data_IF_437767952349
#
_entry.id   IF_437767952349
#
_cell.length_a   1.000
_cell.length_b   1.000
_cell.length_c   1.000
_cell.angle_alpha   90.00
_cell.angle_beta   90.00
_cell.angle_gamma   90.00
#
_symmetry.space_group_name_H-M   'P 1'
#
loop_
_entity.id
_entity.type
_entity.pdbx_description
1 polymer ?
#
# COMPACT_ATOMS: atom_id res chain seq x y z
N UNK A 1 0.83 12.51 14.69
CA UNK A 1 0.20 11.82 14.22
C UNK A 1 -0.96 12.08 14.01
N UNK A 2 -1.32 12.80 12.89
CA UNK A 2 -2.96 13.26 12.98
C UNK A 2 -3.29 12.75 11.23
N UNK A 3 -3.71 11.58 10.99
CA UNK A 3 -4.26 11.46 9.85
C UNK A 3 -5.44 12.00 9.54
N UNK A 4 -5.86 12.49 8.51
CA UNK A 4 -7.01 13.45 8.11
C UNK A 4 -8.06 12.20 7.61
N UNK A 5 -8.01 11.00 7.70
CA UNK A 5 -8.59 9.77 7.41
C UNK A 5 -8.92 8.83 8.31
N UNK A 6 -10.08 8.17 7.96
CA UNK A 6 -10.86 7.63 9.48
C UNK A 6 -10.35 6.03 9.49
N UNK A 7 -9.32 5.73 8.33
CA UNK A 7 -8.46 4.28 8.45
C UNK A 7 -7.29 5.11 7.52
N UNK A 8 -6.52 3.99 7.96
CA UNK A 8 -5.28 3.79 7.41
C UNK A 8 -4.97 2.67 7.49
N UNK A 9 -4.53 1.42 6.66
CA UNK A 9 -4.09 -0.03 6.47
C UNK A 9 -2.46 0.23 6.59
N UNK A 10 -1.91 -0.60 7.87
CA UNK A 10 -0.53 -0.50 7.75
C UNK A 10 0.21 -1.50 8.16
N UNK A 11 0.87 -1.59 7.23
CA UNK A 11 1.62 -3.45 7.65
C UNK A 11 1.22 -4.23 6.48
N UNK A 12 1.96 -5.16 5.86
CA UNK A 12 1.41 -6.27 4.74
C UNK A 12 0.85 -7.28 5.10
N UNK A 13 0.77 -7.77 6.50
CA UNK A 13 0.17 -8.40 6.88
C UNK A 13 -1.61 -7.86 6.92
N UNK A 14 -1.58 -6.97 7.60
CA UNK A 14 -3.21 -6.28 7.23
C UNK A 14 -4.02 -6.22 5.52
N UNK A 15 -2.69 -5.79 4.67
CA UNK A 15 -3.52 -6.36 3.21
C UNK A 15 -3.76 -7.58 2.77
N UNK A 16 -3.00 -8.52 3.29
CA UNK A 16 -3.08 -10.02 3.07
C UNK A 16 -4.44 -10.62 3.52
N UNK A 17 -4.38 -10.09 4.87
CA UNK A 17 -5.66 -10.28 5.57
C UNK A 17 -7.03 -9.70 4.48
N UNK A 18 -6.76 -8.51 4.62
CA UNK A 18 -7.83 -7.98 3.47
C UNK A 18 -8.49 -8.69 2.06
N UNK A 19 -7.10 -8.78 1.59
CA UNK A 19 -7.17 -9.66 0.04
C UNK A 19 -7.97 -11.40 0.44
N UNK A 20 -7.32 -11.97 1.60
CA UNK A 20 -8.16 -13.05 1.89
C UNK A 20 -9.27 -13.53 2.14
N UNK A 21 -9.87 -12.12 2.60
CA UNK A 21 -11.24 -12.38 3.23
C UNK A 21 -11.75 -11.72 2.32
N UNK A 22 -11.58 -11.38 1.10
CA UNK A 22 -12.38 -10.59 0.18
C UNK A 22 -12.47 -11.82 -1.27
N UNK A 23 -11.64 -12.69 -1.16
CA UNK A 23 -11.84 -14.17 -2.21
C UNK A 23 -12.09 -15.22 -1.26
N UNK A 24 -11.75 -15.66 -0.09
CA UNK A 24 -11.86 -16.66 0.37
C UNK A 24 -12.35 -16.60 2.13
N UNK A 25 -13.38 -15.71 1.89
CA UNK A 25 -13.87 -15.28 3.50
C UNK A 25 -14.26 -16.89 4.65
N UNK A 26 -14.63 -17.74 4.11
CA UNK A 26 -14.64 -18.52 5.13
C UNK A 26 -13.27 -19.41 5.39
N UNK A 27 -12.76 -19.61 4.45
CA UNK A 27 -11.18 -20.61 4.39
C UNK A 27 -10.60 -19.32 5.83
N UNK A 28 -10.32 -18.06 5.54
CA UNK A 28 -9.89 -17.52 6.21
C UNK A 28 -10.33 -17.22 7.93
N UNK A 29 -11.84 -17.42 8.00
CA UNK A 29 -12.76 -17.47 8.78
C UNK A 29 -11.73 -19.18 9.96
N UNK A 30 -11.94 -19.97 9.14
CA UNK A 30 -11.47 -21.10 9.83
C UNK A 30 -10.50 -20.89 10.43
N UNK A 31 -9.27 -20.38 9.71
CA UNK A 31 -7.57 -20.14 9.59
C UNK A 31 -7.94 -19.17 10.76
N UNK A 32 -8.62 -17.98 11.14
CA UNK A 32 -8.55 -17.27 12.47
C UNK A 32 -9.17 -17.77 13.43
N UNK A 33 -9.91 -18.70 13.19
CA UNK A 33 -10.77 -19.22 14.52
C UNK A 33 -8.75 -19.86 15.37
N UNK A 34 -8.57 -21.26 14.15
CA UNK A 34 -7.55 -21.84 15.19
C UNK A 34 -6.20 -20.76 15.08
N UNK A 35 -5.78 -19.98 14.21
CA UNK A 35 -4.62 -19.64 14.78
C UNK A 35 -4.59 -18.20 15.62
N UNK A 36 -5.96 -17.40 15.52
CA UNK A 36 -6.08 -16.53 16.51
C UNK A 36 -6.13 -16.70 18.40
N UNK A 37 -6.09 -17.71 18.10
CA UNK A 37 -6.45 -18.41 19.66
C UNK A 37 -4.66 -18.62 20.32
N UNK A 38 -3.95 -19.53 19.21
CA UNK A 38 -2.40 -19.93 19.47
C UNK A 38 -1.77 -18.94 19.21
N UNK A 39 -1.99 -18.11 18.30
CA UNK A 39 -1.16 -17.09 18.66
C UNK A 39 -0.89 -15.77 19.68
N UNK A 40 -1.90 -15.90 20.53
CA UNK A 40 -1.65 -15.19 21.47
C UNK A 40 -1.48 -15.84 22.58
N UNK A 41 -1.26 -17.23 22.59
CA UNK A 41 -0.19 -18.37 23.28
C UNK A 41 0.84 -18.20 23.14
N UNK A 42 1.94 -18.33 24.37
CA UNK A 42 3.55 -18.62 24.21
C UNK A 42 4.03 -19.08 25.18
N UNK A 43 4.98 -20.36 24.21
CA UNK A 43 5.46 -21.45 25.53
C UNK A 43 6.44 -20.50 26.29
N UNK A 44 7.38 -19.48 26.10
CA UNK A 44 7.98 -19.27 26.34
C UNK A 44 7.69 -18.66 27.95
N UNK A 45 8.04 -19.18 29.13
CA UNK A 45 7.74 -19.39 30.60
C UNK A 45 7.23 -17.51 31.02
N UNK A 46 6.64 -17.11 31.66
CA UNK A 46 6.35 -15.60 32.37
C UNK A 46 7.51 -15.58 33.17
N UNK A 47 8.51 -14.54 33.08
CA UNK A 47 9.17 -14.21 33.98
C UNK A 47 8.19 -13.85 35.23
N UNK A 48 9.07 -14.23 36.42
CA UNK A 48 8.27 -13.91 38.00
C UNK A 48 8.38 -12.59 38.50
N UNK A 49 9.93 -11.60 37.67
CA UNK A 49 10.14 -10.74 38.25
C UNK A 49 9.61 -9.62 37.31
N UNK A 50 8.42 -10.11 36.40
CA UNK A 50 7.76 -9.07 35.50
C UNK A 50 6.91 -8.40 36.38
N UNK A 51 6.82 -7.02 36.15
CA UNK A 51 5.70 -6.03 37.22
C UNK A 51 4.13 -6.73 36.40
N UNK A 52 3.03 -6.62 37.38
CA UNK A 52 1.58 -6.53 36.33
C UNK A 52 1.59 -4.98 36.24
N UNK A 53 0.54 -4.86 35.51
CA UNK A 53 -0.30 -3.34 35.01
C UNK A 53 -1.76 -3.60 34.91
N UNK A 54 -2.20 -4.73 36.04
CA UNK A 54 -3.34 -4.73 35.82
C UNK A 54 -4.47 -3.94 36.90
N UNK A 55 -3.35 -3.27 37.86
CA UNK A 55 -4.55 -2.42 39.18
C UNK A 55 -3.63 -0.83 38.52
N UNK A 56 -2.34 -0.71 38.81
CA UNK A 56 -1.29 0.13 38.13
C UNK A 56 -0.54 0.11 37.23
N UNK A 57 0.03 1.22 36.49
CA UNK A 57 0.46 1.66 35.22
C UNK A 57 2.00 1.57 35.91
N UNK A 58 2.74 0.42 35.35
CA UNK A 58 4.71 0.16 35.31
C UNK A 58 5.13 1.67 35.28
N UNK A 59 5.60 2.10 36.41
CA UNK A 59 6.54 3.26 35.80
C UNK A 59 7.45 3.33 34.97
N UNK A 60 7.78 4.52 33.93
CA UNK A 60 8.43 4.59 32.91
C UNK A 60 8.01 4.93 31.74
N UNK A 61 8.78 5.04 30.93
CA UNK A 61 8.94 4.54 29.02
C UNK A 61 9.18 3.22 28.88
N UNK A 62 7.83 2.28 28.20
CA UNK A 62 8.36 1.11 27.93
C UNK A 62 8.64 0.85 26.60
N UNK A 63 9.49 2.03 25.44
CA UNK A 63 9.77 2.10 24.58
C UNK A 63 9.04 1.68 23.29
N UNK A 64 9.86 1.74 21.98
CA UNK A 64 9.01 1.30 21.02
C UNK A 64 9.59 -0.08 20.68
N UNK A 65 10.04 -1.10 21.41
CA UNK A 65 10.39 -1.89 21.64
C UNK A 65 10.41 -2.88 21.97
N UNK A 66 10.10 -3.99 21.96
CA UNK A 66 9.88 -5.42 22.36
C UNK A 66 10.39 -6.89 21.83
N UNK A 67 9.29 -7.68 21.95
CA UNK A 67 9.74 -9.29 22.06
C UNK A 67 9.09 -9.52 20.43
N UNK A 68 9.14 -8.34 19.99
CA UNK A 68 8.10 -8.36 18.09
C UNK A 68 9.61 -7.56 17.29
N UNK A 69 10.66 -6.95 18.36
CA UNK A 69 11.03 -6.48 17.04
C UNK A 69 12.19 -7.49 16.26
N UNK A 70 12.52 -8.60 15.99
CA UNK A 70 12.72 -9.48 15.45
C UNK A 70 12.35 -9.59 14.54
N UNK A 71 11.27 -9.53 14.17
CA UNK A 71 9.55 -9.55 13.12
C UNK A 71 8.93 -8.61 12.72
N UNK A 72 9.98 -6.83 13.54
CA UNK A 72 9.23 -5.73 12.61
C UNK A 72 9.89 -5.42 11.82
N UNK A 73 9.22 -4.91 10.96
CA UNK A 73 9.58 -4.05 9.67
C UNK A 73 10.04 -2.70 9.94
N UNK A 74 10.73 -1.50 10.06
CA UNK A 74 11.29 -0.25 9.60
C UNK A 74 10.56 0.65 8.63
N UNK A 75 9.91 -0.33 7.47
CA UNK A 75 9.69 0.32 6.24
C UNK A 75 8.17 -0.55 5.51
N UNK A 76 7.52 0.14 5.18
CA UNK A 76 6.48 -0.31 3.79
C UNK A 76 6.51 0.46 2.84
N UNK A 77 6.27 -0.21 2.12
CA UNK A 77 6.05 0.50 0.49
C UNK A 77 4.64 0.73 0.60
N UNK A 78 4.26 0.11 0.46
CA UNK A 78 2.47 0.77 0.89
C UNK A 78 2.08 1.62 1.85
N UNK A 79 2.70 1.53 3.03
CA UNK A 79 2.32 2.83 3.91
C UNK A 79 3.05 4.07 3.24
N UNK A 80 4.29 4.12 2.45
CA UNK A 80 4.94 5.07 1.73
C UNK A 80 4.00 5.41 0.46
N UNK A 81 3.54 4.88 -0.18
CA UNK A 81 2.83 5.06 -0.83
C UNK A 81 1.60 5.64 -0.64
N UNK A 82 0.56 4.85 0.33
CA UNK A 82 -0.38 5.67 1.01
C UNK A 82 0.02 7.05 1.73
N UNK A 83 0.93 7.88 2.08
CA UNK A 83 1.27 8.99 2.14
C UNK A 83 1.55 9.65 1.38
N UNK A 84 2.16 9.22 0.09
CA UNK A 84 2.96 9.92 -0.58
C UNK A 84 1.69 10.05 -2.20
N UNK A 85 0.47 9.53 -1.65
CA UNK A 85 -0.56 9.18 -2.96
C UNK A 85 -0.58 10.62 -3.58
N UNK A 86 -0.78 11.66 -3.04
CA UNK A 86 -1.01 12.76 -3.81
C UNK A 86 -0.09 13.65 -4.86
N UNK A 87 1.24 13.00 -4.53
CA UNK A 87 2.82 13.02 -5.13
C UNK A 87 2.68 11.95 -6.48
N UNK A 88 2.19 10.60 -5.99
CA UNK A 88 2.33 9.78 -7.34
C UNK A 88 1.20 10.05 -8.25
N UNK A 89 -0.20 10.90 -7.80
CA UNK A 89 -1.46 10.60 -8.62
C UNK A 89 -0.79 11.97 -9.53
N UNK A 90 -0.27 13.13 -9.05
CA UNK A 90 0.36 14.38 -9.43
C UNK A 90 1.43 13.63 -10.49
N UNK A 91 2.07 13.39 -10.34
CA UNK A 91 3.35 12.73 -11.37
C UNK A 91 2.50 11.49 -12.23
N UNK A 92 1.74 10.58 -12.33
CA UNK A 92 1.06 9.79 -12.90
C UNK A 92 0.41 10.82 -14.04
N UNK A 93 -0.12 11.68 -13.83
CA UNK A 93 -1.10 12.67 -14.63
C UNK A 93 -0.15 13.63 -15.49
N UNK A 94 1.16 14.09 -14.56
CA UNK A 94 2.53 14.40 -15.67
C UNK A 94 2.93 13.76 -16.53
N UNK A 95 2.96 12.41 -16.13
CA UNK A 95 3.66 11.53 -17.35
C UNK A 95 2.74 11.54 -18.56
N UNK A 96 1.18 11.12 -18.33
CA UNK A 96 0.27 10.77 -18.65
C UNK A 96 -0.34 11.89 -19.94
N UNK A 97 0.05 13.18 -19.09
CA UNK A 97 -0.04 14.63 -20.47
C UNK A 97 1.08 14.09 -21.21
N UNK A 98 2.30 14.29 -21.04
CA UNK A 98 3.30 14.22 -21.66
C UNK A 98 3.83 13.37 -22.54
N UNK A 99 3.22 12.13 -22.07
CA UNK A 99 3.00 10.72 -23.36
C UNK A 99 1.88 11.20 -24.37
N UNK A 100 0.78 11.54 -24.07
CA UNK A 100 -0.06 12.20 -24.84
C UNK A 100 0.14 13.23 -25.67
N UNK A 101 1.29 14.17 -25.27
CA UNK A 101 1.25 15.74 -26.10
C UNK A 101 2.49 14.98 -27.22
N UNK A 102 3.56 13.96 -26.38
CA UNK A 102 4.10 13.49 -27.74
C UNK A 102 3.87 12.10 -28.52
N UNK A 103 2.56 11.45 -28.51
CA UNK A 103 1.70 11.09 -29.40
C UNK A 103 0.76 11.66 -30.31
N UNK A 104 0.54 12.98 -29.65
CA UNK A 104 -0.60 14.01 -30.74
C UNK A 104 0.50 14.55 -31.72
N UNK A 105 2.00 15.46 -31.01
CA UNK A 105 2.98 15.86 -31.59
C UNK A 105 3.64 14.98 -32.70
N UNK A 106 3.47 13.46 -32.54
CA UNK A 106 4.83 12.77 -33.03
C UNK A 106 3.45 12.22 -34.63
N UNK A 107 2.85 12.85 -34.88
CA UNK A 107 1.46 12.23 -35.99
C UNK A 107 2.17 13.43 -36.99
N UNK A 108 3.04 13.05 -37.92
CA UNK A 108 3.01 13.88 -39.16
C UNK A 108 1.67 14.05 -39.73
N UNK A 109 1.75 15.61 -40.44
CA UNK A 109 0.97 16.30 -40.92
C UNK A 109 0.67 15.49 -42.55
N UNK A 110 0.52 14.67 -42.31
CA UNK A 110 0.56 13.40 -43.82
C UNK A 110 -1.17 13.83 -44.52
N UNK A 111 -1.16 14.95 -44.77
CA UNK A 111 -1.98 15.17 -45.88
C UNK A 111 -2.45 16.63 -46.28
N UNK A 112 -1.52 17.49 -47.19
CA UNK A 112 -2.36 18.18 -48.04
C UNK A 112 -1.41 18.60 -49.37
N UNK A 113 -1.49 17.53 -49.82
CA UNK A 113 -0.63 17.72 -51.12
C UNK A 113 -1.69 17.80 -52.23
N UNK A 114 -1.92 19.50 -52.53
CA UNK A 114 -3.00 19.69 -53.82
C UNK A 114 -2.47 18.74 -54.71
N UNK A 115 -3.97 17.33 -55.43
CA UNK A 115 -3.86 17.14 -56.36
C UNK A 115 -3.51 18.29 -57.44
N UNK A 116 -2.20 17.99 -57.62
CA UNK A 116 -1.88 19.07 -58.99
C UNK A 116 -2.31 18.74 -60.55
N UNK A 117 -3.47 19.95 -61.06
CA UNK A 117 -4.36 20.12 -62.16
C UNK A 117 -3.84 18.47 -63.40
N UNK A 118 -5.09 18.26 -63.81
CA UNK A 118 -5.16 17.65 -64.78
C UNK A 118 -4.36 17.47 -66.26
N UNK A 119 -2.89 17.07 -66.10
CA UNK A 119 -2.21 16.74 -67.56
C UNK A 119 -3.34 16.86 -68.92
N UNK A 120 -3.27 18.12 -70.16
CA UNK A 120 -3.94 18.40 -70.75
C UNK A 120 -2.97 17.11 -71.46
N UNK A 121 -3.54 16.82 -72.80
CA UNK A 121 -3.20 16.20 -73.82
C UNK A 121 -2.41 15.52 -74.26
N UNK A 122 -2.86 14.64 -75.32
CA UNK A 122 -2.66 13.93 -76.96
C UNK A 122 -1.73 12.41 -76.23
#
# INVERSE_FOLDING_TARGET
>A
AHSRRREVWVGRSSIQAIAANKFFPGLLDRYLAHKGYTSQLTDAPKDPSQPDNLFDAVPGDPGTHGRFDNCAEASSVQLWATQHRGALLAGALALGAFVTTLLVAGRPLARFLPSGDAACNQ
#
